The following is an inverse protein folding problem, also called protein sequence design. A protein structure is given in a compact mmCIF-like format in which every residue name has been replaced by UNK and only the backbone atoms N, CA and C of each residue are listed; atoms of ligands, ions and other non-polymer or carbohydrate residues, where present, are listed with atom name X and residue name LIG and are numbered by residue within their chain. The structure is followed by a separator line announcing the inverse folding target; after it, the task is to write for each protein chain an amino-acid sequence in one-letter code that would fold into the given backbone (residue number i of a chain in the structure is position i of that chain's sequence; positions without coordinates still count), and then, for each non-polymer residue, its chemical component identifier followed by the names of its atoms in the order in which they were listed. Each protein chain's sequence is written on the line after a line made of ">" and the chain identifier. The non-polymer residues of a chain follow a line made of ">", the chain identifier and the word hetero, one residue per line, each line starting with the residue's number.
data_IF_739175452004
#
_entry.id   IF_739175452004
#
_cell.length_a   1.000
_cell.length_b   1.000
_cell.length_c   1.000
_cell.angle_alpha   90.00
_cell.angle_beta   90.00
_cell.angle_gamma   90.00
#
_symmetry.space_group_name_H-M   'P 1'
#
loop_
_entity.id
_entity.type
_entity.pdbx_description
1 polymer ?
#
# COMPACT_ATOMS: atom_id res chain seq x y z
N UNK A 1 34.28 -2.72 2.88
CA UNK A 1 33.37 -2.79 3.00
C UNK A 1 33.16 -2.84 3.26
N UNK A 2 32.60 -2.67 3.51
CA UNK A 2 32.07 -3.10 3.48
C UNK A 2 31.58 -3.38 3.09
N UNK A 3 30.91 -3.40 3.20
CA UNK A 3 30.08 -3.40 2.87
C UNK A 3 29.35 -4.02 3.41
N UNK A 4 29.24 -4.28 3.09
CA UNK A 4 28.66 -4.74 3.51
C UNK A 4 27.45 -4.52 4.09
N UNK A 5 27.40 -4.10 5.14
CA UNK A 5 26.25 -4.35 5.09
C UNK A 5 25.71 -3.49 4.19
N UNK A 6 24.71 -4.71 4.19
CA UNK A 6 24.37 -4.14 3.43
C UNK A 6 22.90 -3.50 3.15
N UNK A 7 22.63 -2.40 2.70
CA UNK A 7 21.78 -1.51 3.01
C UNK A 7 20.49 -2.14 2.53
N UNK A 8 19.58 -2.14 3.20
CA UNK A 8 18.58 -2.61 2.75
C UNK A 8 17.63 -1.20 1.77
N UNK A 9 17.50 -1.94 0.32
CA UNK A 9 16.73 -1.30 0.07
C UNK A 9 15.79 -1.51 -0.35
N UNK A 10 14.62 -0.33 -0.36
CA UNK A 10 13.21 -0.27 0.16
C UNK A 10 12.64 -0.13 -1.57
N UNK A 11 11.93 -1.17 -1.71
CA UNK A 11 11.58 -1.36 -3.38
C UNK A 11 10.25 0.22 -3.71
N UNK A 12 11.13 0.25 -4.75
CA UNK A 12 10.01 1.15 -5.38
C UNK A 12 8.47 0.76 -5.88
N UNK A 13 7.58 0.88 -5.04
CA UNK A 13 6.27 0.63 -5.61
C UNK A 13 5.65 1.67 -6.26
N UNK A 14 4.57 1.54 -7.36
CA UNK A 14 3.73 2.77 -7.75
C UNK A 14 2.36 1.89 -7.92
N UNK A 15 1.40 2.46 -7.20
CA UNK A 15 -0.21 2.37 -7.40
C UNK A 15 -0.17 2.27 -8.91
N UNK A 16 -1.80 1.77 -9.09
CA UNK A 16 -2.38 1.81 -10.81
C UNK A 16 -1.95 2.81 -11.54
N UNK A 17 -2.17 4.52 -10.79
CA UNK A 17 -1.72 6.00 -11.45
C UNK A 17 -0.72 6.41 -11.46
N UNK A 18 0.58 5.64 -11.12
CA UNK A 18 1.73 5.70 -11.41
C UNK A 18 2.17 6.32 -10.06
N UNK A 19 1.38 6.21 -8.88
CA UNK A 19 1.62 7.32 -7.48
C UNK A 19 2.49 6.56 -6.54
N UNK A 20 3.83 6.50 -6.46
CA UNK A 20 4.59 6.41 -5.20
C UNK A 20 3.58 5.82 -4.12
N UNK A 21 4.29 4.75 -3.71
CA UNK A 21 3.72 3.87 -2.27
C UNK A 21 4.95 4.01 -1.07
N UNK A 22 4.00 4.18 -0.29
CA UNK A 22 4.61 4.60 0.78
C UNK A 22 4.39 3.95 2.33
N UNK A 23 5.10 3.09 3.32
CA UNK A 23 4.81 2.22 4.79
C UNK A 23 3.53 3.32 5.27
N UNK A 24 2.37 3.05 5.30
CA UNK A 24 1.56 3.94 6.13
C UNK A 24 0.86 4.41 5.18
N UNK A 25 0.70 4.58 4.30
CA UNK A 25 -0.16 5.24 2.95
C UNK A 25 -1.28 4.48 3.23
N UNK A 26 -2.91 4.74 2.69
CA UNK A 26 -3.61 4.53 2.76
C UNK A 26 -4.67 3.99 1.29
N UNK A 27 -3.99 2.91 0.85
CA UNK A 27 -4.34 2.53 -0.33
C UNK A 27 -6.19 1.80 -0.62
N UNK A 28 -6.96 1.62 -1.57
CA UNK A 28 -8.08 1.06 -1.90
C UNK A 28 -7.67 -0.27 -2.49
N UNK A 29 -8.03 -1.57 -2.09
CA UNK A 29 -7.54 -2.37 -3.08
C UNK A 29 -8.84 -3.41 -3.50
N UNK A 30 -9.03 -3.94 -4.48
CA UNK A 30 -10.11 -5.21 -4.35
C UNK A 30 -10.47 -6.42 -3.74
N UNK A 31 -11.67 -7.12 -3.46
CA UNK A 31 -11.74 -8.45 -2.71
C UNK A 31 -12.70 -8.80 -3.52
N UNK A 32 -12.58 -10.21 -3.19
CA UNK A 32 -13.94 -10.80 -4.38
C UNK A 32 -14.99 -10.07 -4.63
N UNK A 33 -15.60 -9.37 -4.01
CA UNK A 33 -16.92 -8.66 -4.24
C UNK A 33 -16.87 -7.47 -3.50
N UNK A 34 -15.88 -6.70 -3.21
CA UNK A 34 -15.68 -5.26 -2.30
C UNK A 34 -14.49 -4.69 -2.54
N UNK A 35 -14.73 -3.42 -3.02
CA UNK A 35 -13.51 -2.53 -2.96
C UNK A 35 -13.43 -2.22 -1.15
N UNK A 36 -12.15 -2.33 -1.20
CA UNK A 36 -11.83 -2.35 0.57
C UNK A 36 -10.28 -1.29 0.70
N UNK A 37 -10.50 -0.83 1.97
CA UNK A 37 -9.34 0.17 2.00
C UNK A 37 -8.43 -0.46 3.32
N UNK A 38 -7.06 -0.35 3.52
CA UNK A 38 -6.43 -0.40 4.20
C UNK A 38 -5.15 0.21 4.38
N UNK A 39 -4.38 0.16 5.25
CA UNK A 39 -3.01 0.72 4.70
C UNK A 39 -1.47 -0.45 4.89
N UNK A 40 -0.58 0.40 4.33
CA UNK A 40 0.43 -0.16 3.88
C UNK A 40 1.11 -0.54 4.93
N UNK A 41 1.67 -1.85 5.17
CA UNK A 41 2.59 -2.45 6.19
C UNK A 41 3.86 -2.31 6.25
N UNK A 42 4.26 -3.19 4.49
CA UNK A 42 5.45 -3.25 4.30
C UNK A 42 5.04 -3.60 2.86
N UNK A 43 6.42 -2.90 2.00
CA UNK A 43 7.29 -2.87 0.84
C UNK A 43 7.43 -4.24 0.54
N UNK A 44 7.22 -5.54 0.03
CA UNK A 44 8.04 -6.63 0.15
C UNK A 44 8.31 -6.45 -1.51
N UNK A 45 9.42 -6.62 -2.32
CA UNK A 45 10.01 -7.21 -3.67
C UNK A 45 8.92 -6.73 -4.61
N UNK A 46 7.75 -7.73 -4.43
CA UNK A 46 7.38 -7.85 -5.89
C UNK A 46 5.68 -7.17 -4.75
N UNK A 47 5.10 -7.22 -3.78
CA UNK A 47 3.77 -7.18 -3.31
C UNK A 47 4.06 -6.33 -2.08
N UNK A 48 2.87 -5.99 -2.10
CA UNK A 48 1.94 -4.75 -1.02
C UNK A 48 1.51 -5.47 0.45
N UNK A 49 2.40 -6.05 1.43
CA UNK A 49 1.73 -6.10 2.38
C UNK A 49 0.48 -5.04 3.28
N UNK A 50 -0.97 -5.49 3.05
CA UNK A 50 -1.62 -4.02 3.16
C UNK A 50 -2.23 -4.61 4.64
N UNK A 51 -2.75 -3.66 5.88
CA UNK A 51 -3.37 -4.22 7.40
C UNK A 51 -4.99 -3.75 6.42
N UNK A 52 -5.82 -4.78 6.40
CA UNK A 52 -6.98 -4.59 6.48
C UNK A 52 -7.88 -4.71 8.15
N UNK A 53 -8.93 -4.78 7.97
CA UNK A 53 -9.86 -4.67 9.01
C UNK A 53 -9.79 -5.76 9.95
N UNK A 54 -9.65 -6.78 9.35
CA UNK A 54 -9.79 -8.09 9.43
C UNK A 54 -8.23 -8.96 9.33
N UNK A 55 -7.92 -9.25 8.06
CA UNK A 55 -6.83 -9.72 8.12
C UNK A 55 -5.84 -8.58 7.52
N UNK A 56 -4.69 -9.21 7.33
CA UNK A 56 -3.63 -8.56 6.48
C UNK A 56 -3.88 -9.25 4.83
N UNK A 57 -3.37 -8.71 3.88
CA UNK A 57 -3.74 -9.24 2.79
C UNK A 57 -2.05 -8.53 1.71
N UNK A 58 -1.93 -9.33 0.69
CA UNK A 58 -1.20 -9.35 0.36
C UNK A 58 -1.55 -8.40 -1.67
N UNK A 59 -1.28 -7.79 -1.96
CA UNK A 59 -1.78 -7.13 -3.48
C UNK A 59 0.00 -6.79 -4.40
N UNK A 60 -0.67 -6.41 -5.75
CA UNK A 60 0.73 -6.08 -6.15
C UNK A 60 0.24 -4.67 -6.24
N UNK A 61 1.27 -3.84 -6.49
CA UNK A 61 1.41 -1.92 -6.68
C UNK A 61 0.50 -1.74 -7.57
N UNK A 62 0.02 -2.07 -8.70
CA UNK A 62 -0.96 -2.00 -9.97
C UNK A 62 -2.14 -2.32 -9.63
N UNK A 63 -2.58 -3.23 -8.58
CA UNK A 63 -4.09 -3.49 -8.40
C UNK A 63 -4.80 -2.47 -7.06
N UNK A 64 -4.26 -1.72 -6.75
CA UNK A 64 -4.61 -1.02 -5.93
C UNK A 64 -4.30 0.85 -6.29
N UNK A 65 -5.18 1.84 -5.11
CA UNK A 65 -4.78 2.92 -5.60
C UNK A 65 -4.75 3.84 -4.38
N UNK A 66 -3.92 4.46 -3.73
CA UNK A 66 -3.27 5.14 -3.13
C UNK A 66 -4.47 6.29 -2.80
N UNK A 67 -4.86 6.02 -1.66
CA UNK A 67 -5.81 7.68 -1.27
C UNK A 67 -5.24 8.74 -0.49
N UNK A 68 -5.58 10.20 -1.08
CA UNK A 68 -4.54 11.09 -0.32
C UNK A 68 -5.93 12.39 -0.53
N UNK A 69 -5.48 13.39 -0.02
CA UNK A 69 -5.92 14.73 -0.36
C UNK A 69 -7.52 14.44 0.50
N UNK A 70 -7.92 14.82 -0.48
CA UNK A 70 -9.73 15.03 -0.50
C UNK A 70 -10.29 13.53 -0.34
N UNK A 71 -9.90 12.70 -1.13
CA UNK A 71 -10.72 11.54 -0.51
C UNK A 71 -10.04 10.84 0.13
N UNK A 72 -8.96 10.94 0.52
CA UNK A 72 -8.71 10.41 2.41
C UNK A 72 -9.43 10.43 3.45
N UNK A 73 -9.57 11.74 3.10
CA UNK A 73 -10.02 12.62 4.52
C UNK A 73 -11.82 12.00 4.29
N UNK A 74 -11.97 12.46 3.12
CA UNK A 74 -13.45 12.02 2.67
C UNK A 74 -13.80 10.49 3.48
N UNK A 75 -12.67 9.83 3.20
CA UNK A 75 -12.70 8.18 3.55
C UNK A 75 -13.12 8.07 5.06
N UNK A 76 -12.26 8.77 5.79
CA UNK A 76 -11.80 8.79 7.09
C UNK A 76 -13.22 9.40 8.03
N UNK A 77 -13.34 10.17 7.07
CA UNK A 77 -14.78 10.79 7.99
C UNK A 77 -15.98 10.14 8.21
N UNK A 78 -16.19 9.16 6.83
CA UNK A 78 -17.57 8.65 6.66
C UNK A 78 -17.64 7.05 7.58
N UNK A 79 -15.99 6.65 7.96
CA UNK A 79 -16.12 5.44 8.70
C UNK A 79 -16.42 5.74 10.16
#
# INVERSE_FOLDING_TARGET
>A
MTRGKKEQVIPEHRDILGILLAVGDYVAYPETNALRVGTIEKLNPKMLRIKGSRWDVQKYPADVVKLDGPTLTAYLLKR
#
